data_IF_310936645993
#
_entry.id   IF_310936645993
#
_cell.length_a   1.000
_cell.length_b   1.000
_cell.length_c   1.000
_cell.angle_alpha   90.00
_cell.angle_beta   90.00
_cell.angle_gamma   90.00
#
_symmetry.space_group_name_H-M   'P 1'
#
loop_
_entity.id
_entity.type
_entity.pdbx_description
1 polymer ?
#
# COMPACT_ATOMS: atom_id res chain seq x y z
N UNK A 1 6.47 21.94 0.71
CA UNK A 1 7.85 21.62 0.10
C UNK A 1 8.54 20.38 -0.60
N UNK A 2 9.35 20.13 -0.90
CA UNK A 2 9.69 18.48 -1.43
C UNK A 2 9.96 17.97 -0.01
N UNK A 3 10.49 18.21 1.11
CA UNK A 3 10.20 17.22 2.27
C UNK A 3 9.24 16.47 2.76
N UNK A 4 7.92 17.71 2.50
CA UNK A 4 6.21 17.37 3.02
C UNK A 4 5.94 16.52 1.72
N UNK A 5 6.28 16.74 0.44
CA UNK A 5 6.06 15.73 -0.39
C UNK A 5 6.63 13.82 0.00
N UNK A 6 7.93 14.05 0.03
CA UNK A 6 8.08 12.65 0.57
C UNK A 6 7.85 11.96 1.68
N UNK A 7 7.24 12.91 3.13
CA UNK A 7 6.81 12.61 3.99
C UNK A 7 5.07 11.91 3.83
N UNK A 8 4.36 12.54 2.45
CA UNK A 8 2.96 11.99 2.08
C UNK A 8 3.42 10.96 1.15
N UNK A 9 4.26 10.84 0.95
CA UNK A 9 4.72 9.59 -0.35
C UNK A 9 5.10 8.29 0.66
N UNK A 10 5.81 8.61 1.67
CA UNK A 10 5.80 7.64 2.92
C UNK A 10 4.64 7.02 3.46
N UNK A 11 4.05 7.80 3.93
CA UNK A 11 2.59 7.85 4.76
C UNK A 11 1.45 6.92 3.85
N UNK A 12 1.29 7.21 2.17
CA UNK A 12 0.67 6.68 1.98
C UNK A 12 0.84 5.12 1.64
N UNK A 13 2.80 4.68 1.19
CA UNK A 13 2.99 3.69 1.15
C UNK A 13 2.94 2.61 2.60
N UNK A 14 2.83 3.40 4.02
CA UNK A 14 2.56 2.86 5.27
C UNK A 14 1.30 2.38 5.02
N UNK A 15 0.43 3.26 4.95
CA UNK A 15 -1.07 3.25 4.78
C UNK A 15 -1.51 1.69 4.25
N UNK A 16 -1.02 1.77 3.21
CA UNK A 16 -1.43 0.49 1.89
C UNK A 16 -0.65 -0.30 2.92
N UNK A 17 0.23 -0.99 3.10
CA UNK A 17 1.10 -2.33 4.36
C UNK A 17 0.54 -2.11 5.15
N UNK A 18 -0.41 -1.94 5.61
CA UNK A 18 -1.22 -1.54 6.80
C UNK A 18 -2.41 -2.05 6.86
N UNK A 19 -3.08 -1.91 5.29
CA UNK A 19 -4.06 -2.67 5.00
C UNK A 19 -4.87 -3.62 4.86
N UNK A 20 -5.49 -3.64 6.26
CA UNK A 20 -5.55 -5.80 6.50
C UNK A 20 -6.59 -5.51 5.73
N UNK A 21 -8.07 -4.69 5.40
CA UNK A 21 -9.23 -5.21 4.92
C UNK A 21 -9.88 -6.39 4.67
N UNK A 22 -9.35 -6.65 3.60
CA UNK A 22 -9.43 -7.55 2.79
C UNK A 22 -9.13 -9.02 3.63
N UNK A 23 -8.51 -9.31 4.56
CA UNK A 23 -8.35 -10.45 5.50
C UNK A 23 -9.02 -10.29 6.76
N UNK A 24 -9.46 -9.34 7.38
CA UNK A 24 -10.27 -8.79 8.28
C UNK A 24 -11.44 -9.22 7.79
N UNK A 25 -12.10 -9.01 7.08
CA UNK A 25 -13.17 -9.09 5.78
C UNK A 25 -13.83 -11.10 6.04
N UNK A 26 -12.53 -11.49 5.49
CA UNK A 26 -12.36 -12.93 5.09
C UNK A 26 -12.09 -13.69 6.09
N UNK A 27 -11.30 -13.44 6.95
CA UNK A 27 -11.27 -14.22 8.57
C UNK A 27 -12.09 -14.00 9.39
N UNK A 28 -12.63 -12.39 9.30
CA UNK A 28 -13.40 -11.77 10.89
C UNK A 28 -14.97 -12.37 10.97
N UNK A 29 -15.34 -11.97 9.15
CA UNK A 29 -16.52 -11.94 8.73
C UNK A 29 -17.06 -13.26 7.52
N UNK A 30 -15.70 -14.05 6.97
CA UNK A 30 -16.29 -14.76 6.61
C UNK A 30 -16.86 -14.44 4.72
N UNK A 31 -16.49 -13.89 4.65
CA UNK A 31 -17.17 -12.81 3.46
C UNK A 31 -15.60 -12.50 2.25
N UNK A 32 -15.73 -13.15 1.50
CA UNK A 32 -15.44 -13.66 0.35
C UNK A 32 -15.06 -13.11 -0.98
N UNK A 33 -15.96 -12.06 -0.95
CA UNK A 33 -16.08 -11.60 -2.20
C UNK A 33 -14.98 -10.37 -2.05
N UNK A 34 -14.25 -9.97 -1.41
CA UNK A 34 -12.91 -9.04 -1.66
C UNK A 34 -11.85 -10.20 -1.90
N UNK A 35 -11.97 -11.28 -1.84
CA UNK A 35 -10.47 -11.98 -1.88
C UNK A 35 -10.01 -12.25 -3.67
N UNK A 36 -10.70 -11.89 -4.39
CA UNK A 36 -10.12 -11.65 -6.35
C UNK A 36 -9.33 -10.60 -6.01
N UNK A 37 -9.83 -9.65 -5.25
CA UNK A 37 -9.13 -8.11 -5.09
C UNK A 37 -7.20 -8.47 -4.67
N UNK A 38 -7.27 -9.44 -3.61
CA UNK A 38 -6.15 -9.37 -2.53
C UNK A 38 -4.48 -9.39 -2.94
N UNK A 39 -5.01 -10.39 -4.48
CA UNK A 39 -3.30 -10.89 -5.45
C UNK A 39 -2.80 -9.50 -5.83
N UNK A 40 -3.75 -8.47 -6.49
CA UNK A 40 -3.77 -7.06 -7.03
C UNK A 40 -3.13 -6.01 -6.13
N UNK A 41 -3.61 -6.11 -4.67
CA UNK A 41 -3.28 -5.41 -3.77
C UNK A 41 -1.83 -5.73 -2.87
N UNK A 42 -1.37 -6.76 -2.95
CA UNK A 42 -0.43 -7.57 -2.02
C UNK A 42 0.50 -7.27 -3.02
N UNK A 43 0.93 -7.40 -4.73
CA UNK A 43 1.32 -7.18 -5.42
C UNK A 43 2.31 -5.44 -5.37
N UNK A 44 1.33 -4.84 -5.19
CA UNK A 44 1.53 -3.26 -5.11
C UNK A 44 1.89 -3.16 -3.99
N UNK A 45 2.09 -3.57 -2.88
CA UNK A 45 2.47 -3.31 -1.69
C UNK A 45 4.30 -4.23 -1.85
N UNK A 46 4.53 -5.16 -2.67
CA UNK A 46 5.70 -5.73 -2.86
C UNK A 46 5.82 -4.79 -3.92
N UNK A 47 5.54 -4.56 -4.91
CA UNK A 47 6.19 -3.67 -5.54
C UNK A 47 6.75 -1.85 -5.37
N UNK A 48 5.82 -1.80 -4.56
CA UNK A 48 6.17 -0.06 -4.06
C UNK A 48 7.09 -0.41 -3.05
N UNK A 49 7.32 -1.05 -2.20
CA UNK A 49 8.67 -1.28 -1.48
C UNK A 49 9.83 -1.04 -1.96
N UNK A 50 9.86 -2.27 -3.03
CA UNK A 50 11.26 -2.23 -4.26
C UNK A 50 11.03 -0.90 -4.62
N UNK A 51 10.80 -0.34 -5.63
CA UNK A 51 10.65 1.01 -5.87
C UNK A 51 10.12 2.26 -4.96
N UNK A 52 10.18 1.90 -3.45
CA UNK A 52 10.37 3.07 -2.50
C UNK A 52 10.71 4.41 -2.78
N UNK A 53 12.34 3.99 -3.05
CA UNK A 53 13.37 5.17 -3.62
C UNK A 53 13.10 5.81 -5.01
N UNK A 54 12.43 5.19 -5.76
CA UNK A 54 12.21 5.78 -6.78
C UNK A 54 10.69 6.35 -7.09
N UNK A 55 9.95 6.19 -6.06
CA UNK A 55 8.71 6.73 -6.49
C UNK A 55 8.73 8.33 -5.09
N UNK A 56 9.69 7.82 -4.06
CA UNK A 56 10.02 9.31 -3.41
C UNK A 56 11.26 10.65 -4.03
N UNK A 57 11.69 9.96 -5.09
CA UNK A 57 12.49 10.98 -5.68
C UNK A 57 11.61 11.36 -6.96
N UNK A 58 10.66 10.80 -7.31
CA UNK A 58 9.45 11.07 -8.63
C UNK A 58 8.41 12.47 -8.09
N UNK A 59 8.16 11.98 -6.95
CA UNK A 59 7.44 12.95 -5.90
C UNK A 59 8.05 14.34 -5.25
N UNK A 60 9.06 13.97 -5.16
CA UNK A 60 10.25 14.77 -3.81
C UNK A 60 11.62 15.06 -4.53
N UNK A 61 12.06 14.64 -5.57
CA UNK A 61 13.51 15.21 -6.47
C UNK A 61 12.64 16.70 -7.44
#
# INVERSE_FOLDING_TARGET
>A
GPAELAAAVHRVWWERLNDFWMLRWHYERGDTRADPQFPAASALAVWWTREYDTVCEAFAG
#
